data_IF_030151314888
#
_entry.id   IF_030151314888
#
_cell.length_a   1.000
_cell.length_b   1.000
_cell.length_c   1.000
_cell.angle_alpha   90.00
_cell.angle_beta   90.00
_cell.angle_gamma   90.00
#
_symmetry.space_group_name_H-M   'P 1'
#
loop_
_entity.id
_entity.type
_entity.pdbx_description
1 polymer ?
#
# COMPACT_ATOMS: atom_id res chain seq x y z
N UNK A 1 21.02 -18.66 -9.30
CA UNK A 1 21.73 -17.70 -7.90
C UNK A 1 20.67 -17.77 -6.60
N UNK A 2 21.59 -18.10 -5.60
CA UNK A 2 20.23 -18.77 -4.26
C UNK A 2 20.02 -17.70 -3.58
N UNK A 3 18.38 -17.69 -3.18
CA UNK A 3 18.24 -16.08 -2.43
C UNK A 3 18.75 -15.80 -1.51
N UNK A 4 19.26 -16.41 -0.09
CA UNK A 4 20.44 -15.51 0.61
C UNK A 4 21.32 -15.35 0.38
N UNK A 5 22.18 -15.93 -0.97
CA UNK A 5 23.13 -15.48 -1.24
C UNK A 5 23.59 -14.07 -1.74
N UNK A 6 21.79 -13.87 -2.94
CA UNK A 6 21.62 -12.24 -3.42
C UNK A 6 21.57 -11.72 -2.20
N UNK A 7 20.49 -11.88 -0.63
CA UNK A 7 20.47 -11.11 0.21
C UNK A 7 21.59 -10.62 0.98
N UNK A 8 23.14 -11.82 1.14
CA UNK A 8 23.90 -11.63 1.82
C UNK A 8 24.74 -10.55 0.62
N UNK A 9 24.73 -10.77 -0.74
CA UNK A 9 25.43 -9.83 -1.24
C UNK A 9 25.09 -8.73 -1.26
N UNK A 10 23.96 -8.41 -1.48
CA UNK A 10 22.89 -6.96 -1.35
C UNK A 10 23.15 -6.34 0.31
N UNK A 11 23.49 -6.98 1.36
CA UNK A 11 23.61 -6.18 3.09
C UNK A 11 25.08 -6.10 2.78
N UNK A 12 26.09 -7.17 2.17
CA UNK A 12 27.12 -6.91 2.63
C UNK A 12 28.50 -5.88 1.54
N UNK A 13 28.03 -5.59 0.37
CA UNK A 13 28.84 -5.14 -0.64
C UNK A 13 27.69 -3.66 -0.30
N UNK A 14 29.16 -2.59 -0.28
CA UNK A 14 28.84 -1.37 -0.70
C UNK A 14 28.39 -0.65 -2.31
N UNK A 15 29.22 -1.72 -3.04
CA UNK A 15 28.72 -1.54 -4.33
C UNK A 15 27.98 -2.75 -4.90
N UNK A 16 26.50 -2.57 -5.43
CA UNK A 16 25.98 -3.66 -5.81
C UNK A 16 26.67 -3.86 -7.00
N UNK A 17 26.13 -5.38 -7.61
CA UNK A 17 26.73 -5.77 -8.82
C UNK A 17 25.97 -5.53 -9.80
N UNK A 18 26.48 -5.02 -11.54
CA UNK A 18 25.98 -4.21 -12.50
C UNK A 18 24.94 -4.80 -12.71
N UNK A 19 24.17 -3.95 -13.10
CA UNK A 19 22.38 -4.13 -13.40
C UNK A 19 21.53 -4.93 -11.75
N UNK A 20 22.10 -4.65 -10.51
CA UNK A 20 21.41 -5.16 -9.47
C UNK A 20 20.64 -3.90 -9.55
N UNK A 21 19.28 -4.20 -8.48
CA UNK A 21 18.55 -2.57 -8.01
C UNK A 21 18.21 -3.12 -6.30
N UNK A 22 18.75 -2.65 -5.20
CA UNK A 22 18.36 -2.44 -3.94
C UNK A 22 17.37 -1.34 -3.62
N UNK A 23 15.99 -1.94 -2.68
CA UNK A 23 15.22 -1.17 -1.94
C UNK A 23 15.33 -1.42 -0.39
N UNK A 24 16.33 -0.63 0.28
CA UNK A 24 16.45 -0.98 2.05
C UNK A 24 15.21 -0.90 2.52
N UNK A 25 14.74 -0.83 3.97
CA UNK A 25 13.95 -0.04 4.50
C UNK A 25 14.45 1.19 5.31
N UNK A 26 13.78 2.27 4.89
CA UNK A 26 13.71 3.72 5.15
C UNK A 26 13.44 3.72 6.58
N UNK A 27 14.31 3.72 7.00
CA UNK A 27 14.30 4.02 8.66
C UNK A 27 13.46 5.40 9.13
N UNK A 28 14.21 6.35 8.55
CA UNK A 28 13.26 7.67 9.33
C UNK A 28 11.90 7.28 8.26
N UNK A 29 11.02 6.73 7.38
CA UNK A 29 10.21 6.72 7.39
C UNK A 29 9.07 5.97 8.41
N UNK A 30 9.61 5.10 8.84
CA UNK A 30 9.08 3.50 9.46
C UNK A 30 8.82 4.36 10.93
N UNK A 31 10.11 5.41 11.75
CA UNK A 31 10.13 5.95 12.52
C UNK A 31 8.87 7.06 12.62
N UNK A 32 8.49 7.71 11.70
CA UNK A 32 7.34 9.06 11.50
C UNK A 32 6.17 7.87 11.79
N UNK A 33 5.87 6.35 11.25
CA UNK A 33 5.04 5.90 11.47
C UNK A 33 4.88 5.40 12.92
N UNK A 34 6.18 4.82 13.98
CA UNK A 34 6.21 4.84 14.90
C UNK A 34 5.72 6.44 16.08
N UNK A 35 5.75 7.23 15.17
CA UNK A 35 5.25 8.42 16.13
C UNK A 35 3.49 8.48 16.31
N UNK A 36 3.49 8.33 14.63
CA UNK A 36 1.87 8.06 14.65
C UNK A 36 1.23 7.09 15.36
N UNK A 37 1.60 5.63 15.59
CA UNK A 37 1.50 4.63 16.68
C UNK A 37 0.78 5.37 18.12
N UNK A 38 2.44 5.93 18.54
CA UNK A 38 1.95 6.27 19.77
C UNK A 38 1.14 7.65 20.32
N UNK A 39 0.48 8.27 19.18
CA UNK A 39 -0.42 9.16 19.41
C UNK A 39 -1.67 8.25 19.00
N UNK A 40 -1.69 7.76 18.43
CA UNK A 40 -2.79 6.22 18.29
C UNK A 40 -3.15 5.75 19.70
N UNK A 41 -2.13 5.66 20.17
CA UNK A 41 -2.00 4.54 21.50
C UNK A 41 -2.80 5.81 22.65
N UNK A 42 -2.37 7.05 22.59
CA UNK A 42 -2.31 7.98 23.71
C UNK A 42 -3.89 8.56 23.55
N UNK A 43 -4.36 8.37 22.27
CA UNK A 43 -5.68 9.61 21.92
C UNK A 43 -6.53 8.18 22.24
N UNK A 44 -6.70 7.08 21.70
CA UNK A 44 -7.36 5.63 22.03
C UNK A 44 -7.25 5.01 23.62
N UNK A 45 -6.55 5.48 24.30
CA UNK A 45 -6.54 4.78 25.67
C UNK A 45 -7.01 6.23 26.21
N UNK A 46 -6.68 7.11 26.43
CA UNK A 46 -7.09 8.58 26.53
C UNK A 46 -8.16 8.81 26.40
N UNK A 47 -9.25 8.61 25.35
CA UNK A 47 -10.56 8.43 25.16
C UNK A 47 -11.38 7.41 26.37
N UNK A 48 -10.40 6.26 26.17
CA UNK A 48 -11.39 4.86 26.68
C UNK A 48 -11.21 5.25 28.11
N UNK A 49 -10.38 5.84 28.90
CA UNK A 49 -10.03 6.27 30.12
C UNK A 49 -11.11 7.08 30.97
N UNK A 50 -11.56 8.14 29.76
CA UNK A 50 -12.31 8.61 30.06
C UNK A 50 -13.93 8.57 29.90
N UNK A 51 -13.94 8.33 28.67
CA UNK A 51 -15.73 7.72 28.33
C UNK A 51 -16.00 6.53 29.16
N UNK A 52 -15.29 5.64 29.76
CA UNK A 52 -16.00 4.37 30.36
C UNK A 52 -16.36 4.40 31.48
N UNK A 53 -15.85 5.30 32.19
CA UNK A 53 -16.71 5.81 33.50
C UNK A 53 -17.65 6.67 33.38
N UNK A 54 -18.18 7.56 32.58
CA UNK A 54 -19.49 8.01 32.27
C UNK A 54 -20.01 7.32 31.29
N UNK A 55 -19.88 6.52 30.30
CA UNK A 55 -20.99 5.93 29.82
C UNK A 55 -21.56 4.34 30.01
N UNK A 56 -20.20 3.76 30.92
CA UNK A 56 -20.95 2.75 31.34
C UNK A 56 -22.48 2.83 32.32
N UNK A 57 -21.99 3.61 33.74
CA UNK A 57 -23.26 3.78 34.71
C UNK A 57 -24.24 4.16 33.40
N UNK A 58 -24.43 5.37 33.08
CA UNK A 58 -26.02 5.84 32.71
C UNK A 58 -26.25 4.91 31.68
N UNK A 59 -25.46 4.26 30.83
CA UNK A 59 -26.34 4.24 29.22
C UNK A 59 -26.44 2.76 29.46
N UNK A 60 -25.72 1.49 30.35
CA UNK A 60 -26.71 0.56 30.93
C UNK A 60 -27.56 0.21 31.46
N UNK A 61 -28.03 1.50 32.38
CA UNK A 61 -29.37 1.61 33.12
C UNK A 61 -30.72 2.07 31.71
N UNK A 62 -30.56 2.94 30.47
CA UNK A 62 -31.22 3.38 29.78
C UNK A 62 -31.88 2.61 28.30
N UNK A 63 -31.67 0.98 28.72
CA UNK A 63 -32.52 0.66 27.94
C UNK A 63 -31.50 -0.38 26.78
N UNK A 64 -32.02 -1.33 25.62
CA UNK A 64 -31.09 -1.91 25.23
C UNK A 64 -30.23 -1.93 24.42
N UNK A 65 -31.12 -0.20 23.29
CA UNK A 65 -30.11 0.31 22.45
C UNK A 65 -29.05 1.38 22.83
N UNK A 66 -29.17 1.79 24.17
CA UNK A 66 -28.29 2.68 24.49
C UNK A 66 -27.14 1.62 24.90
N UNK A 67 -27.39 0.40 25.24
CA UNK A 67 -26.14 -0.71 25.63
C UNK A 67 -25.21 -0.92 24.16
N UNK A 68 -25.95 -1.33 23.57
CA UNK A 68 -25.62 -1.63 21.53
C UNK A 68 -24.81 -0.30 21.08
N UNK A 69 -25.28 0.40 21.30
CA UNK A 69 -24.34 1.77 20.89
C UNK A 69 -23.47 1.91 21.52
N UNK A 70 -23.02 2.05 23.17
CA UNK A 70 -22.44 2.02 23.77
C UNK A 70 -21.18 0.92 23.61
N UNK A 71 -21.08 -0.21 23.45
CA UNK A 71 -20.46 -1.55 23.66
C UNK A 71 -19.91 -0.89 21.89
N UNK A 72 -20.53 -0.86 21.27
CA UNK A 72 -19.79 -0.61 19.57
C UNK A 72 -19.13 0.70 19.15
N UNK A 73 -19.74 1.74 19.87
CA UNK A 73 -18.23 2.91 20.34
C UNK A 73 -17.31 2.39 21.67
N UNK A 74 -17.36 2.00 22.70
CA UNK A 74 -16.37 0.97 23.22
C UNK A 74 -15.32 0.55 22.32
N UNK A 75 -16.21 -0.59 21.91
CA UNK A 75 -15.42 -1.56 20.72
C UNK A 75 -14.46 -0.76 19.30
N UNK A 76 -14.85 0.24 19.16
CA UNK A 76 -13.83 1.10 18.67
C UNK A 76 -12.76 1.42 18.47
N UNK A 77 -13.38 2.35 19.94
CA UNK A 77 -12.13 2.90 20.77
C UNK A 77 -10.93 1.82 21.49
N UNK A 78 -11.49 0.40 21.47
CA UNK A 78 -10.35 -0.45 22.03
C UNK A 78 -10.02 -1.02 20.88
N UNK A 79 -10.15 -1.11 19.95
CA UNK A 79 -9.65 -1.65 18.58
C UNK A 79 -8.84 -0.85 17.96
N UNK A 80 -9.21 0.89 18.25
CA UNK A 80 -8.07 1.50 17.25
C UNK A 80 -6.71 1.66 18.67
N UNK A 81 -6.99 1.54 20.43
CA UNK A 81 -5.82 1.57 21.03
C UNK A 81 -5.02 -0.04 20.36
N UNK A 82 -5.82 -1.20 20.47
CA UNK A 82 -5.08 -2.37 20.55
C UNK A 82 -4.56 -2.67 19.62
N UNK A 83 -4.91 -2.14 18.31
CA UNK A 83 -4.54 -1.85 16.82
C UNK A 83 -3.66 -0.99 16.75
N UNK A 84 -3.28 0.10 17.19
CA UNK A 84 -2.01 0.92 17.09
C UNK A 84 -0.97 0.18 18.29
N UNK A 85 -1.28 -0.62 19.13
CA UNK A 85 -0.26 -1.51 19.92
C UNK A 85 0.78 -2.33 18.99
N UNK A 86 -0.50 -3.08 18.15
CA UNK A 86 -0.02 -4.14 17.60
C UNK A 86 0.50 -3.26 16.31
N UNK A 87 0.34 -2.59 15.64
CA UNK A 87 1.11 -2.22 14.36
C UNK A 87 2.80 -1.34 14.66
N UNK A 88 2.65 -0.35 16.37
CA UNK A 88 3.81 -0.19 16.89
C UNK A 88 5.00 -1.29 16.71
N UNK A 89 4.31 -2.65 17.61
CA UNK A 89 5.20 -3.41 17.84
C UNK A 89 5.98 -3.74 16.53
N UNK A 90 5.26 -3.95 15.43
CA UNK A 90 5.73 -4.46 14.20
C UNK A 90 6.79 -3.43 13.47
N UNK A 91 6.48 -2.35 14.17
CA UNK A 91 7.23 -0.97 13.60
C UNK A 91 8.36 -1.10 14.03
N UNK A 92 8.47 -1.10 15.00
CA UNK A 92 9.81 -1.59 16.03
C UNK A 92 10.45 -2.52 15.51
N UNK A 93 10.02 -3.54 15.65
CA UNK A 93 10.80 -5.11 15.12
C UNK A 93 11.56 -4.68 13.65
N UNK A 94 10.85 -4.07 12.28
CA UNK A 94 11.05 -3.56 11.33
C UNK A 94 12.12 -2.74 11.40
N UNK A 95 12.41 -1.59 12.17
CA UNK A 95 13.46 -0.65 13.01
C UNK A 95 14.76 -1.32 13.39
N UNK A 96 14.40 -2.33 14.42
CA UNK A 96 15.54 -3.16 14.87
C UNK A 96 16.13 -3.86 14.13
N UNK A 97 15.45 -4.61 12.88
CA UNK A 97 16.03 -5.61 11.94
C UNK A 97 16.21 -5.04 10.82
N UNK A 98 16.45 -3.59 10.44
CA UNK A 98 16.20 -3.54 9.06
C UNK A 98 16.90 -4.57 7.79
N UNK A 99 18.16 -5.53 7.97
CA UNK A 99 18.65 -5.96 7.18
C UNK A 99 17.90 -7.40 6.94
N UNK A 100 16.50 -7.40 7.51
CA UNK A 100 15.49 -8.70 7.15
C UNK A 100 14.11 -7.90 6.63
N UNK A 101 14.73 -6.68 6.04
CA UNK A 101 13.23 -6.20 5.50
C UNK A 101 14.13 -5.48 4.06
N UNK A 102 14.63 -6.00 2.87
CA UNK A 102 14.40 -5.48 1.72
C UNK A 102 14.26 -6.10 0.76
N UNK A 103 13.97 -5.15 -0.72
CA UNK A 103 13.65 -5.33 -2.04
C UNK A 103 15.08 -5.22 -3.08
N UNK A 104 15.36 -6.86 -3.44
CA UNK A 104 16.50 -6.55 -4.64
C UNK A 104 15.23 -7.44 -5.73
N UNK A 105 16.14 -6.44 -6.95
CA UNK A 105 15.97 -6.55 -8.37
C UNK A 105 17.27 -7.63 -8.58
N UNK A 106 16.94 -8.63 -9.39
CA UNK A 106 18.39 -8.86 -10.08
C UNK A 106 18.02 -8.56 -11.52
N UNK A 107 19.05 -9.02 -12.75
CA UNK A 107 18.39 -9.56 -13.90
C UNK A 107 17.40 -10.11 -14.37
N UNK A 108 17.79 -11.49 -13.20
CA UNK A 108 16.76 -12.88 -13.50
C UNK A 108 15.24 -12.94 -12.50
N UNK A 109 15.63 -12.05 -11.16
CA UNK A 109 15.13 -12.82 -10.64
C UNK A 109 14.26 -11.54 -9.50
N UNK A 110 13.32 -11.51 -8.79
CA UNK A 110 12.89 -10.52 -7.83
C UNK A 110 13.08 -11.49 -6.38
N UNK A 111 13.98 -10.96 -5.27
CA UNK A 111 14.01 -11.10 -4.23
C UNK A 111 13.33 -10.47 -3.35
N UNK A 112 12.40 -10.51 -2.33
CA UNK A 112 11.78 -10.15 -0.98
C UNK A 112 12.39 -10.86 0.64
N UNK A 113 12.87 -9.94 1.05
CA UNK A 113 12.41 -10.61 2.45
C UNK A 113 11.77 -9.62 3.22
N UNK A 114 10.81 -10.02 4.12
CA UNK A 114 9.89 -9.80 5.34
C UNK A 114 10.31 -10.52 6.41
N UNK A 115 11.28 -9.87 7.19
CA UNK A 115 11.53 -10.65 8.66
C UNK A 115 12.46 -11.96 8.06
N UNK A 116 11.30 -13.02 8.84
CA UNK A 116 12.22 -14.62 8.45
C UNK A 116 11.56 -15.00 7.02
N UNK A 117 10.72 -13.99 6.19
CA UNK A 117 10.18 -15.11 5.08
C UNK A 117 10.57 -14.29 4.38
N UNK A 118 11.14 -15.26 3.46
CA UNK A 118 12.01 -14.86 1.88
C UNK A 118 10.84 -15.24 0.76
N UNK A 119 10.55 -14.04 -0.08
CA UNK A 119 10.23 -14.61 -1.39
C UNK A 119 10.92 -14.33 -2.54
N UNK A 120 10.91 -15.22 -3.49
CA UNK A 120 12.00 -15.40 -4.57
C UNK A 120 11.10 -15.62 -5.90
N UNK A 121 10.76 -14.50 -6.64
CA UNK A 121 10.37 -14.99 -8.23
C UNK A 121 11.34 -14.93 -9.14
N UNK A 122 11.47 -15.60 -9.96
CA UNK A 122 11.91 -15.11 -11.45
C UNK A 122 10.91 -14.30 -12.35
N UNK A 123 11.84 -13.38 -12.86
CA UNK A 123 11.07 -12.07 -13.35
C UNK A 123 10.32 -12.69 -14.73
N UNK A 124 10.86 -13.20 -15.37
CA UNK A 124 9.85 -14.02 -16.56
C UNK A 124 8.33 -14.67 -16.21
N UNK A 125 8.52 -14.65 -14.98
CA UNK A 125 7.15 -15.02 -14.43
C UNK A 125 6.47 -14.13 -13.42
N UNK A 126 6.70 -12.98 -13.53
CA UNK A 126 6.10 -11.87 -13.12
C UNK A 126 4.85 -11.33 -13.91
N UNK A 127 3.83 -11.13 -13.53
CA UNK A 127 3.07 -10.35 -14.51
C UNK A 127 2.40 -9.49 -13.27
N UNK A 128 1.66 -8.56 -14.30
CA UNK A 128 0.42 -7.97 -13.80
C UNK A 128 0.90 -6.67 -12.76
N UNK A 129 1.93 -6.37 -13.02
CA UNK A 129 2.94 -4.83 -12.03
C UNK A 129 1.56 -3.71 -11.28
N UNK A 130 1.15 -3.83 -10.75
CA UNK A 130 -0.27 -3.25 -9.83
C UNK A 130 -0.35 -2.50 -9.13
N UNK A 131 -1.17 -1.47 -8.27
CA UNK A 131 -1.12 -1.15 -6.88
C UNK A 131 -1.81 -2.38 -5.78
N UNK A 132 -2.34 -3.38 -6.53
CA UNK A 132 -3.27 -4.73 -6.13
C UNK A 132 -2.91 -5.84 -6.59
N UNK A 133 -1.74 -5.84 -7.26
CA UNK A 133 -1.88 -7.27 -7.88
C UNK A 133 -2.97 -7.98 -8.92
N UNK A 134 -3.96 -7.03 -9.36
CA UNK A 134 -4.53 -7.80 -10.15
C UNK A 134 -4.49 -7.56 -12.32
N UNK A 135 -4.81 -8.00 -12.72
CA UNK A 135 -5.01 -6.98 -14.13
C UNK A 135 -5.59 -6.28 -13.96
N UNK A 136 -4.73 -5.11 -15.22
CA UNK A 136 -5.60 -4.02 -15.41
C UNK A 136 -6.99 -4.40 -15.92
N UNK A 137 -8.15 -3.88 -15.31
CA UNK A 137 -9.42 -3.47 -16.04
C UNK A 137 -9.46 -3.41 -17.29
N UNK A 138 -9.47 -4.33 -17.98
CA UNK A 138 -9.53 -4.18 -20.07
C UNK A 138 -10.71 -2.76 -19.90
N UNK A 139 -10.29 -1.77 -20.34
CA UNK A 139 -10.62 -0.77 -20.87
C UNK A 139 -10.35 -0.58 -22.20
N UNK A 140 -11.12 -1.82 -23.00
CA UNK A 140 -11.65 -1.83 -23.85
C UNK A 140 -12.57 -1.69 -24.49
N UNK A 141 -13.16 -0.07 -25.17
CA UNK A 141 -14.06 -0.51 -25.98
C UNK A 141 -15.50 0.25 -24.91
N UNK A 142 -15.90 1.11 -24.15
CA UNK A 142 -17.35 1.96 -24.88
C UNK A 142 -17.29 3.51 -24.05
N UNK A 143 -16.32 4.43 -24.38
CA UNK A 143 -16.34 5.70 -24.09
C UNK A 143 -17.52 6.11 -24.88
N UNK A 144 -17.92 5.41 -25.76
CA UNK A 144 -19.05 6.59 -27.10
C UNK A 144 -20.43 6.87 -26.51
N UNK A 145 -20.81 5.97 -25.68
CA UNK A 145 -21.76 6.10 -24.97
C UNK A 145 -22.42 6.74 -23.75
N UNK A 146 -21.48 7.54 -22.79
CA UNK A 146 -21.62 8.06 -21.53
C UNK A 146 -21.89 9.60 -22.18
N UNK A 147 -21.77 9.93 -23.35
CA UNK A 147 -21.60 11.84 -23.44
C UNK A 147 -23.04 12.41 -23.57
N UNK A 148 -24.18 11.47 -23.92
CA UNK A 148 -25.29 11.62 -25.00
C UNK A 148 -26.54 11.63 -23.64
N UNK A 149 -26.44 12.00 -22.77
CA UNK A 149 -27.65 12.22 -22.08
C UNK A 149 -27.36 13.74 -21.28
N UNK A 150 -27.13 14.19 -21.72
CA UNK A 150 -27.40 15.63 -21.09
C UNK A 150 -28.83 16.26 -21.55
N UNK A 151 -29.64 16.42 -20.24
CA UNK A 151 -31.01 16.65 -20.72
C UNK A 151 -30.83 17.99 -20.46
N UNK A 152 -31.56 18.87 -21.57
CA UNK A 152 -31.76 20.40 -21.26
C UNK A 152 -32.27 21.50 -19.63
N UNK A 153 -32.32 20.25 -19.04
CA UNK A 153 -33.19 20.70 -17.36
C UNK A 153 -31.48 20.87 -16.56
N UNK A 154 -30.23 20.71 -16.76
CA UNK A 154 -29.36 20.29 -15.64
C UNK A 154 -28.30 21.84 -15.89
N UNK A 155 -28.70 22.52 -17.23
CA UNK A 155 -27.79 23.97 -17.56
C UNK A 155 -28.47 24.76 -16.51
N UNK A 156 -29.18 24.86 -15.59
CA UNK A 156 -29.84 26.04 -15.06
C UNK A 156 -29.57 25.71 -13.74
N UNK A 157 -29.16 24.62 -13.32
CA UNK A 157 -28.51 24.38 -12.26
C UNK A 157 -26.90 24.96 -11.59
N UNK A 158 -26.50 24.29 -13.15
CA UNK A 158 -24.97 24.43 -13.35
C UNK A 158 -24.69 26.30 -13.10
N UNK A 159 -25.80 27.41 -13.04
CA UNK A 159 -25.31 28.68 -13.03
C UNK A 159 -25.25 29.10 -11.71
N UNK A 160 -25.53 28.29 -11.02
CA UNK A 160 -26.35 28.88 -9.59
C UNK A 160 -25.31 28.80 -7.93
N UNK A 161 -24.63 27.07 -8.15
CA UNK A 161 -23.65 26.69 -7.49
C UNK A 161 -22.33 27.07 -7.99
N UNK A 162 -21.86 27.29 -9.17
CA UNK A 162 -20.14 28.05 -9.13
C UNK A 162 -18.90 27.22 -9.18
N UNK A 163 -19.09 27.17 -10.28
CA UNK A 163 -17.19 26.58 -10.55
C UNK A 163 -17.24 24.49 -10.89
N UNK A 164 -17.42 24.19 -11.53
CA UNK A 164 -16.75 22.93 -12.03
C UNK A 164 -16.91 22.83 -13.33
N UNK A 165 -16.97 23.21 -14.14
CA UNK A 165 -16.67 23.19 -15.92
C UNK A 165 -15.94 23.92 -16.85
N UNK A 166 -15.23 24.44 -16.41
CA UNK A 166 -13.39 24.84 -16.89
C UNK A 166 -12.63 23.42 -16.87
N UNK A 167 -12.10 23.46 -18.40
CA UNK A 167 -10.92 22.08 -18.72
C UNK A 167 -10.08 22.15 -17.49
N UNK A 168 -9.71 23.71 -16.52
CA UNK A 168 -8.64 23.58 -15.78
C UNK A 168 -9.27 23.09 -14.17
N UNK A 169 -10.42 23.05 -14.03
CA UNK A 169 -11.11 21.97 -13.13
C UNK A 169 -10.88 20.73 -13.24
N UNK A 170 -11.00 20.17 -13.93
CA UNK A 170 -10.61 18.85 -14.67
C UNK A 170 -9.57 18.63 -14.61
N UNK A 171 -8.47 18.98 -15.12
CA UNK A 171 -6.79 19.15 -15.16
C UNK A 171 -6.64 19.15 -13.64
N UNK A 172 -7.35 19.80 -12.58
CA UNK A 172 -6.73 19.47 -11.02
C UNK A 172 -6.97 18.72 -10.81
N UNK A 173 -8.30 18.19 -10.93
CA UNK A 173 -8.83 16.88 -10.81
C UNK A 173 -7.86 15.57 -10.67
N UNK A 174 -7.46 15.43 -11.79
CA UNK A 174 -6.20 14.59 -12.07
C UNK A 174 -4.92 14.79 -11.36
N UNK A 175 -4.51 16.26 -11.01
CA UNK A 175 -3.34 16.10 -10.29
C UNK A 175 -3.16 15.99 -8.80
N UNK A 176 -4.73 14.91 -8.64
CA UNK A 176 -4.99 14.73 -7.15
C UNK A 176 -4.97 13.05 -7.27
N UNK A 177 -4.42 12.45 -8.36
CA UNK A 177 -4.13 10.78 -7.85
C UNK A 177 -3.29 10.36 -7.05
N UNK A 178 -3.68 10.58 -6.11
CA UNK A 178 -3.09 9.66 -4.59
C UNK A 178 -1.69 8.49 -5.53
N UNK A 179 -0.82 9.05 -4.76
CA UNK A 179 0.37 7.59 -5.17
C UNK A 179 -0.36 6.45 -4.65
N UNK A 180 -0.25 5.51 -5.42
CA UNK A 180 -0.49 4.00 -4.39
C UNK A 180 0.08 4.06 -3.16
N UNK A 181 -0.14 3.40 -2.03
CA UNK A 181 0.27 3.34 -1.51
C UNK A 181 0.95 1.88 -1.08
N UNK A 182 0.23 1.37 -2.14
CA UNK A 182 0.41 -0.57 -2.23
C UNK A 182 1.33 -1.48 -3.54
N UNK A 183 1.77 -2.01 -3.44
CA UNK A 183 2.55 -2.53 -4.86
C UNK A 183 2.22 -4.04 -4.75
N UNK A 184 1.84 -4.68 -5.99
CA UNK A 184 1.95 -6.22 -6.02
C UNK A 184 2.09 -6.43 -7.19
N UNK A 185 2.16 -7.97 -7.84
CA UNK A 185 2.18 -8.73 -9.19
C UNK A 185 1.98 -9.57 -8.83
N UNK A 186 1.08 -10.06 -10.20
CA UNK A 186 0.62 -11.73 -9.98
C UNK A 186 2.02 -13.03 -10.41
N UNK A 187 2.38 -14.36 -9.65
CA UNK A 187 3.68 -15.05 -10.07
C UNK A 187 2.93 -16.38 -11.15
N UNK A 188 3.44 -16.15 -12.65
CA UNK A 188 2.22 -17.10 -13.20
C UNK A 188 2.43 -18.57 -13.10
N UNK A 189 3.60 -18.87 -12.13
CA UNK A 189 3.86 -20.11 -11.88
C UNK A 189 2.90 -20.70 -11.25
N UNK A 190 2.18 -19.92 -10.09
CA UNK A 190 1.30 -20.30 -8.87
C UNK A 190 -0.19 -19.61 -8.80
N UNK A 191 -0.38 -18.41 -10.17
CA UNK A 191 -1.29 -17.56 -10.10
C UNK A 191 -1.53 -16.87 -8.90
N UNK A 192 -0.43 -16.90 -8.20
CA UNK A 192 -0.55 -15.80 -6.34
C UNK A 192 -0.13 -14.75 -6.60
N UNK A 193 -1.01 -13.80 -5.84
CA UNK A 193 -0.67 -12.61 -6.07
C UNK A 193 0.42 -12.18 -4.81
N UNK A 194 1.61 -11.63 -5.48
CA UNK A 194 2.71 -11.31 -4.21
C UNK A 194 2.85 -9.83 -3.87
N UNK A 195 2.23 -9.55 -2.85
CA UNK A 195 2.49 -8.32 -2.18
C UNK A 195 3.80 -7.61 -1.98
N UNK A 196 4.50 -6.31 -2.69
CA UNK A 196 5.80 -6.18 -2.66
C UNK A 196 5.61 -5.16 -1.80
N UNK A 197 4.73 -3.75 -1.68
CA UNK A 197 4.95 -3.22 -0.64
C UNK A 197 3.51 -2.34 0.01
N UNK A 198 3.62 -2.77 0.54
CA UNK A 198 1.80 -2.00 1.72
C UNK A 198 2.00 -0.98 2.02
N UNK A 199 3.05 -0.24 2.24
CA UNK A 199 3.69 1.51 2.60
C UNK A 199 4.46 2.14 1.83
N UNK A 200 5.55 3.02 2.22
CA UNK A 200 5.95 3.95 1.86
C UNK A 200 7.70 3.49 2.62
N UNK A 201 7.42 2.30 3.13
CA UNK A 201 8.93 1.94 3.92
C UNK A 201 10.02 1.81 3.13
N UNK A 202 9.79 1.03 1.97
CA UNK A 202 10.95 0.75 0.70
C UNK A 202 11.27 2.01 0.05
N UNK A 203 10.46 3.13 -0.62
CA UNK A 203 10.32 3.95 -1.26
C UNK A 203 8.68 4.89 -1.62
N UNK A 204 8.67 5.11 -2.91
CA UNK A 204 7.88 4.85 -3.62
C UNK A 204 7.21 3.66 -4.27
N UNK A 205 6.25 3.34 -4.38
CA UNK A 205 5.56 2.40 -4.56
C UNK A 205 5.26 2.39 -6.50
N UNK A 206 5.41 3.38 -6.66
CA UNK A 206 5.57 3.78 -8.38
C UNK A 206 6.83 3.29 -8.70
N UNK A 207 7.32 4.62 -8.41
CA UNK A 207 9.08 4.13 -8.38
C UNK A 207 9.40 2.75 -8.36
N UNK A 208 9.26 1.97 -7.42
CA UNK A 208 9.71 0.44 -7.60
C UNK A 208 8.70 -0.56 -8.52
N UNK A 209 7.41 0.17 -8.86
CA UNK A 209 6.36 -0.66 -9.78
C UNK A 209 7.71 0.02 -11.25
N UNK A 210 7.73 0.71 -11.33
CA UNK A 210 8.81 1.57 -12.72
C UNK A 210 10.08 0.82 -12.82
N UNK A 211 10.66 0.51 -12.01
CA UNK A 211 12.07 -0.38 -11.35
C UNK A 211 11.73 -1.91 -11.88
N UNK A 212 10.93 -2.42 -11.40
CA UNK A 212 9.95 -3.99 -11.74
C UNK A 212 9.23 -4.08 -13.08
N UNK A 213 9.20 -3.50 -13.91
CA UNK A 213 8.48 -3.00 -15.14
C UNK A 213 9.61 -3.54 -16.00
N UNK A 214 10.54 -2.40 -15.93
CA UNK A 214 11.71 -2.32 -16.50
C UNK A 214 12.39 -2.94 -16.41
N UNK A 215 12.67 -4.41 -15.60
CA UNK A 215 13.64 -5.76 -15.26
C UNK A 215 13.05 -6.77 -16.30
N UNK A 216 11.42 -6.61 -15.47
CA UNK A 216 10.57 -7.68 -16.16
C UNK A 216 10.55 -7.44 -18.00
N UNK A 217 10.41 -6.17 -18.70
CA UNK A 217 10.75 -6.01 -20.07
C UNK A 217 12.26 -6.34 -20.32
N UNK A 218 13.30 -6.35 -19.72
CA UNK A 218 14.78 -6.98 -20.22
C UNK A 218 14.57 -8.53 -20.28
N UNK A 219 14.34 -9.06 -19.44
CA UNK A 219 14.68 -10.34 -19.37
C UNK A 219 13.25 -11.24 -20.03
N UNK A 220 12.50 -10.42 -20.60
CA UNK A 220 11.28 -11.30 -21.58
C UNK A 220 12.04 -10.79 -22.88
N UNK A 221 12.77 -9.59 -23.17
CA UNK A 221 13.63 -9.63 -24.62
C UNK A 221 14.77 -10.37 -24.83
N UNK A 222 14.97 -10.32 -23.50
CA UNK A 222 16.54 -11.90 -23.45
C UNK A 222 15.84 -13.19 -23.97
N UNK A 223 14.52 -13.25 -23.60
CA UNK A 223 14.39 -14.72 -23.71
C UNK A 223 13.62 -14.96 -25.07
N UNK A 224 13.10 -13.75 -25.88
CA UNK A 224 13.20 -13.54 -27.05
C UNK A 224 14.18 -13.87 -28.27
N UNK A 225 15.18 -13.38 -28.28
CA UNK A 225 16.99 -13.63 -28.76
C UNK A 225 16.87 -15.07 -28.84
N UNK A 226 16.82 -15.23 -27.86
CA UNK A 226 17.50 -16.96 -27.70
C UNK A 226 16.55 -17.97 -27.97
N UNK A 227 15.25 -17.65 -28.87
CA UNK A 227 14.34 -18.19 -29.53
C UNK A 227 14.74 -18.24 -30.90
#
# INVERSE_FOLDING_TARGET
MDAEEILAQANTSAELPAGWSSFPLLKGKVIWGIVGWIFGILMGAGLLALIVPIVIPVNFQHGTFSIILTTFLLAILAFIFFGSIYMLIIDIVRVAHPEQHMIVLTPTDFVMREGAKTTQVPLKNVRHVTPRGRAPIDRSADDAGVRNIQGAGENVFGFIFGRGTTESGQKQRRKRVRTPTSLAFVDDRTDTEVTVVNDNAHGDPFLIAAVIKKYVAGARSEESIQK
#
